data_IF_687470589727
#
_entry.id   IF_687470589727
#
_cell.length_a   1.000
_cell.length_b   1.000
_cell.length_c   1.000
_cell.angle_alpha   90.00
_cell.angle_beta   90.00
_cell.angle_gamma   90.00
#
_symmetry.space_group_name_H-M   'P 1'
#
loop_
_entity.id
_entity.type
_entity.pdbx_description
1 polymer ?
#
# COMPACT_ATOMS: atom_id res chain seq x y z
N UNK A 1 -64.82 -57.82 1.71
CA UNK A 1 -63.45 -57.69 2.68
C UNK A 1 -62.53 -57.62 1.75
N UNK A 2 -62.46 -56.00 1.11
CA UNK A 2 -61.28 -55.87 -0.03
C UNK A 2 -60.42 -54.70 0.74
N UNK A 3 -59.45 -54.68 0.61
CA UNK A 3 -58.74 -53.65 1.68
C UNK A 3 -57.21 -53.29 0.16
N UNK A 4 -57.86 -52.13 0.14
CA UNK A 4 -56.85 -50.71 -0.46
C UNK A 4 -55.73 -50.63 0.38
N UNK A 5 -54.76 -50.78 -0.64
CA UNK A 5 -53.37 -50.72 -0.84
C UNK A 5 -53.01 -49.72 -1.28
N UNK A 6 -52.54 -48.44 -0.49
CA UNK A 6 -52.23 -46.85 -0.84
C UNK A 6 -50.61 -47.46 -1.18
N UNK A 7 -50.47 -46.74 -2.31
CA UNK A 7 -48.62 -46.50 -2.61
C UNK A 7 -47.89 -45.66 -1.79
N UNK A 8 -46.82 -45.55 -0.96
CA UNK A 8 -45.89 -44.52 -0.12
C UNK A 8 -45.24 -44.05 -1.25
N UNK A 9 -45.26 -42.84 -0.71
CA UNK A 9 -44.31 -41.57 -1.95
C UNK A 9 -42.86 -41.93 -1.64
N UNK A 10 -42.55 -41.76 -2.42
CA UNK A 10 -40.76 -41.63 -2.31
C UNK A 10 -40.62 -40.43 -1.94
N UNK A 11 -39.55 -40.55 -1.10
CA UNK A 11 -39.39 -38.88 -0.72
C UNK A 11 -37.93 -38.88 -1.04
N UNK A 12 -37.73 -38.17 -2.55
CA UNK A 12 -37.25 -37.85 -3.27
C UNK A 12 -36.27 -37.20 -2.30
N UNK A 13 -34.69 -37.46 -1.67
CA UNK A 13 -33.83 -36.72 -0.90
C UNK A 13 -32.92 -35.47 -1.93
N UNK A 14 -33.82 -34.26 -1.44
CA UNK A 14 -33.13 -33.31 -1.67
C UNK A 14 -31.19 -33.21 -1.07
N UNK A 15 -30.18 -33.46 -2.12
CA UNK A 15 -28.77 -32.85 -1.94
C UNK A 15 -28.44 -31.51 -1.01
N UNK A 16 -28.23 -31.71 -0.01
CA UNK A 16 -28.34 -29.98 0.74
C UNK A 16 -27.14 -29.08 -0.38
N UNK A 17 -27.77 -28.13 -0.64
CA UNK A 17 -26.66 -27.24 -1.85
C UNK A 17 -25.83 -26.70 -0.24
N UNK A 18 -24.53 -27.03 -0.72
CA UNK A 18 -23.35 -26.95 -0.10
C UNK A 18 -23.17 -25.55 0.47
N UNK A 19 -23.48 -24.92 1.56
CA UNK A 19 -23.02 -23.83 1.97
C UNK A 19 -21.95 -23.58 2.27
N UNK A 20 -21.47 -22.19 1.46
CA UNK A 20 -19.63 -21.79 0.66
C UNK A 20 -19.60 -21.79 1.95
N UNK A 21 -17.86 -22.36 2.43
CA UNK A 21 -17.34 -22.22 3.40
C UNK A 21 -17.01 -20.63 3.74
N UNK A 22 -17.49 -20.38 4.69
CA UNK A 22 -16.77 -19.00 5.32
C UNK A 22 -15.23 -19.14 5.74
N UNK A 23 -14.78 -18.65 4.95
CA UNK A 23 -13.22 -19.01 5.72
C UNK A 23 -13.06 -17.38 6.58
N UNK A 24 -12.89 -17.90 7.34
CA UNK A 24 -12.74 -17.00 8.50
C UNK A 24 -11.00 -16.26 8.67
N UNK A 25 -10.74 -17.11 8.49
CA UNK A 25 -8.70 -17.31 7.88
C UNK A 25 -8.27 -16.32 7.08
N UNK A 26 -7.39 -15.61 7.41
CA UNK A 26 -6.45 -14.89 6.47
C UNK A 26 -6.18 -16.33 5.42
N UNK A 27 -5.91 -15.40 3.88
CA UNK A 27 -5.56 -16.79 3.39
C UNK A 27 -4.05 -17.48 3.80
N UNK A 28 -4.18 -18.77 3.19
CA UNK A 28 -2.78 -19.19 3.81
C UNK A 28 -1.96 -18.61 2.97
N UNK A 29 -0.85 -19.31 2.66
CA UNK A 29 0.59 -18.86 1.55
C UNK A 29 0.38 -19.31 0.32
N UNK A 30 -0.02 -20.21 -0.28
CA UNK A 30 -0.60 -20.77 -1.47
C UNK A 30 -1.37 -19.88 -1.59
N UNK A 31 -2.23 -19.45 -1.50
CA UNK A 31 -3.69 -18.32 -1.52
C UNK A 31 -2.99 -16.80 -2.19
N UNK A 32 -2.06 -16.69 -0.81
CA UNK A 32 -1.50 -15.26 -0.50
C UNK A 32 -0.55 -15.38 -2.07
N UNK A 33 -0.11 -16.03 -2.38
CA UNK A 33 1.05 -16.30 -4.00
C UNK A 33 0.39 -15.86 -5.00
N UNK A 34 -0.76 -16.86 -4.95
CA UNK A 34 -2.24 -16.77 -6.38
C UNK A 34 -2.41 -15.40 -6.33
N UNK A 35 -2.72 -14.88 -5.27
CA UNK A 35 -3.29 -13.01 -5.10
C UNK A 35 -2.10 -12.60 -5.83
N UNK A 36 -1.10 -12.70 -5.12
CA UNK A 36 0.01 -11.42 -5.69
C UNK A 36 0.70 -11.78 -7.31
N UNK A 37 0.38 -13.19 -7.50
CA UNK A 37 0.79 -13.40 -8.65
C UNK A 37 -0.29 -13.09 -9.89
N UNK A 38 -1.93 -12.77 -9.37
CA UNK A 38 -2.29 -12.57 -10.54
C UNK A 38 -2.52 -11.31 -10.43
N UNK A 39 -2.35 -10.49 -9.21
CA UNK A 39 -2.49 -8.77 -9.23
C UNK A 39 -1.43 -8.31 -10.31
N UNK A 40 0.02 -9.00 -10.43
CA UNK A 40 0.74 -8.60 -10.94
C UNK A 40 1.12 -8.78 -12.44
N UNK A 41 0.50 -9.83 -12.90
CA UNK A 41 -0.08 -10.43 -14.26
C UNK A 41 -0.93 -9.37 -14.52
N UNK A 42 -2.44 -8.75 -13.82
CA UNK A 42 -3.49 -8.29 -13.96
C UNK A 42 -3.09 -6.59 -14.58
N UNK A 43 -1.49 -6.50 -13.80
CA UNK A 43 -1.33 -4.65 -13.82
C UNK A 43 -0.79 -4.89 -15.32
N UNK A 44 -0.27 -5.67 -15.38
CA UNK A 44 0.02 -5.72 -17.32
C UNK A 44 -0.95 -5.88 -18.29
N UNK A 45 -1.67 -5.69 -18.11
CA UNK A 45 -2.86 -5.85 -19.08
C UNK A 45 -4.12 -4.61 -18.92
N UNK A 46 -3.54 -3.81 -17.90
CA UNK A 46 -4.42 -2.65 -18.20
C UNK A 46 -3.78 -1.47 -18.81
N UNK A 47 -4.48 -0.71 -19.22
CA UNK A 47 -4.59 0.39 -19.95
C UNK A 47 -3.30 1.23 -19.23
N UNK A 48 -2.72 1.75 -19.85
CA UNK A 48 -1.73 2.88 -20.01
C UNK A 48 -2.03 3.87 -18.91
N UNK A 49 -3.28 4.68 -19.74
CA UNK A 49 -3.85 5.69 -19.14
C UNK A 49 -4.33 5.66 -17.69
N UNK A 50 -5.16 4.16 -18.04
CA UNK A 50 -5.85 3.88 -16.20
C UNK A 50 -4.31 3.40 -15.41
N UNK A 51 -3.76 2.84 -15.40
CA UNK A 51 -2.35 3.39 -14.91
C UNK A 51 -1.68 3.97 -14.44
N UNK A 52 -1.37 5.06 -15.31
CA UNK A 52 -0.89 6.22 -15.26
C UNK A 52 -2.27 7.36 -14.09
N UNK A 53 -3.16 7.16 -14.22
CA UNK A 53 -4.73 7.90 -13.56
C UNK A 53 -4.03 7.36 -11.92
N UNK A 54 -4.30 6.24 -12.20
CA UNK A 54 -4.28 5.76 -10.36
C UNK A 54 -2.70 5.58 -10.03
N UNK A 55 -1.08 5.84 -10.63
CA UNK A 55 -0.24 6.11 -10.27
C UNK A 55 -0.20 7.84 -9.41
N UNK A 56 -0.98 8.52 -10.85
CA UNK A 56 -1.31 9.80 -9.86
C UNK A 56 -1.78 10.02 -8.21
N UNK A 57 -2.84 9.28 -8.21
CA UNK A 57 -3.61 9.00 -6.99
C UNK A 57 -2.44 8.34 -5.62
N UNK A 58 -2.15 7.68 -6.27
CA UNK A 58 -1.20 6.85 -4.90
C UNK A 58 0.01 7.95 -4.67
N UNK A 59 0.83 8.79 -5.91
CA UNK A 59 1.24 9.90 -5.75
C UNK A 59 1.07 10.35 -4.36
N UNK A 60 0.04 11.46 -4.67
CA UNK A 60 -0.98 12.33 -3.77
C UNK A 60 -0.70 11.72 -2.40
N UNK A 61 -1.84 10.25 -2.43
CA UNK A 61 -2.24 9.47 -1.04
C UNK A 61 -0.40 9.40 -0.24
N UNK A 62 0.04 9.16 -0.91
CA UNK A 62 1.71 9.08 -0.12
C UNK A 62 2.11 10.49 0.48
N UNK A 63 1.81 11.24 -0.52
CA UNK A 63 1.64 12.33 0.43
C UNK A 63 1.61 13.08 1.14
N UNK A 64 -0.14 12.57 1.20
CA UNK A 64 -0.79 12.81 2.45
C UNK A 64 -0.38 12.71 3.77
N UNK A 65 0.39 11.17 3.60
CA UNK A 65 0.88 10.32 4.93
C UNK A 65 1.97 11.94 5.10
N UNK A 66 2.70 11.53 4.07
CA UNK A 66 4.15 12.94 5.05
C UNK A 66 4.06 13.62 5.37
N UNK A 67 2.73 14.56 4.57
CA UNK A 67 1.65 15.72 5.86
C UNK A 67 1.58 15.41 7.08
N UNK A 68 0.78 14.38 7.18
CA UNK A 68 0.10 14.08 8.36
C UNK A 68 1.13 13.99 9.08
N UNK A 69 2.37 13.44 8.59
CA UNK A 69 3.69 13.01 9.34
C UNK A 69 4.63 14.10 9.70
N UNK A 70 4.18 15.29 8.84
CA UNK A 70 4.74 16.52 9.16
C UNK A 70 4.17 17.24 10.34
N UNK A 71 2.90 17.15 10.38
CA UNK A 71 1.81 18.05 11.55
C UNK A 71 2.03 17.41 12.41
N UNK A 72 1.84 15.94 12.79
CA UNK A 72 2.12 15.15 14.16
C UNK A 72 3.64 15.34 14.55
N UNK A 73 4.78 15.18 13.71
CA UNK A 73 5.68 15.87 14.13
C UNK A 73 7.09 17.24 14.31
N UNK A 74 6.04 18.11 13.99
CA UNK A 74 6.31 19.28 13.87
C UNK A 74 6.69 19.95 15.60
N UNK A 75 6.14 19.35 16.34
CA UNK A 75 5.90 19.54 17.82
C UNK A 75 7.58 19.49 18.29
N UNK A 76 7.76 20.23 19.26
CA UNK A 76 9.29 20.54 19.72
C UNK A 76 9.17 19.56 20.64
N UNK A 77 8.01 19.74 21.59
CA UNK A 77 8.16 18.67 23.09
C UNK A 77 7.52 17.80 23.11
N UNK A 78 7.80 16.53 21.63
CA UNK A 78 7.75 15.74 21.63
C UNK A 78 9.40 14.66 21.60
N UNK A 79 9.55 13.60 22.73
CA UNK A 79 11.00 13.32 22.18
C UNK A 79 11.05 12.26 21.14
N UNK A 80 12.34 12.00 20.81
CA UNK A 80 13.01 11.36 19.63
C UNK A 80 12.46 10.22 19.09
N UNK A 81 12.21 8.97 20.40
CA UNK A 81 11.67 7.94 20.10
C UNK A 81 10.17 7.54 19.72
N UNK A 82 9.34 8.43 20.85
CA UNK A 82 7.46 8.70 20.42
C UNK A 82 7.84 9.13 19.47
N UNK A 83 8.41 10.32 18.57
CA UNK A 83 8.27 11.18 17.59
C UNK A 83 8.36 10.47 16.28
N UNK A 84 9.37 9.45 16.05
CA UNK A 84 8.88 8.72 15.36
C UNK A 84 8.53 7.77 14.98
N UNK A 85 7.97 7.11 16.30
CA UNK A 85 6.81 6.19 16.46
C UNK A 85 5.36 6.59 15.73
N UNK A 86 5.18 7.65 16.27
CA UNK A 86 3.76 8.41 16.62
C UNK A 86 3.17 9.03 14.65
N UNK A 87 5.18 9.69 14.35
CA UNK A 87 5.14 10.03 13.28
C UNK A 87 4.60 8.83 12.35
N UNK A 88 5.22 7.78 12.28
CA UNK A 88 5.34 7.21 11.65
C UNK A 88 4.04 5.96 11.33
N UNK A 89 2.67 5.94 12.57
CA UNK A 89 1.42 5.96 12.59
C UNK A 89 0.38 6.95 11.28
N UNK A 90 0.84 8.06 11.65
CA UNK A 90 0.50 9.17 11.03
C UNK A 90 0.82 8.98 9.44
N UNK A 91 2.01 8.22 9.03
CA UNK A 91 2.51 8.42 7.47
C UNK A 91 1.53 6.88 6.77
N UNK A 92 1.18 6.06 7.88
CA UNK A 92 0.50 4.86 7.44
C UNK A 92 -1.01 5.28 6.67
N UNK A 93 -1.40 6.62 7.08
CA UNK A 93 -2.51 7.24 5.76
C UNK A 93 -2.26 6.64 4.69
N UNK A 94 -1.02 7.01 3.94
CA UNK A 94 -0.53 7.02 3.02
C UNK A 94 -1.17 5.46 2.20
N UNK A 95 -0.08 4.42 2.56
CA UNK A 95 -0.51 3.42 2.16
C UNK A 95 -1.70 2.59 2.15
N UNK A 96 -2.70 2.87 3.57
CA UNK A 96 -4.07 2.83 3.60
C UNK A 96 -4.62 2.77 2.38
N UNK A 97 -4.38 4.89 2.09
CA UNK A 97 -5.15 4.88 0.87
C UNK A 97 -5.12 4.26 -0.31
N UNK A 98 -3.89 4.53 -0.78
CA UNK A 98 -3.43 2.88 -1.84
C UNK A 98 -4.36 2.32 -1.89
N UNK A 99 -3.85 1.26 -0.90
CA UNK A 99 -4.20 -0.28 -0.62
C UNK A 99 -5.85 -0.30 -0.84
N UNK A 100 -6.49 0.43 -0.17
CA UNK A 100 -7.91 0.29 0.17
C UNK A 100 -8.59 1.01 -1.37
N UNK A 101 -8.22 2.12 -2.14
CA UNK A 101 -8.74 2.85 -3.26
C UNK A 101 -7.97 2.41 -4.59
N UNK A 102 -7.21 1.16 -4.21
CA UNK A 102 -6.30 0.06 -5.54
C UNK A 102 -5.89 1.13 -6.48
N UNK A 103 -4.62 2.05 -5.86
CA UNK A 103 -4.09 3.12 -6.71
C UNK A 103 -2.84 2.28 -6.74
N UNK A 104 -1.73 2.90 -8.06
CA UNK A 104 -0.90 2.22 -8.33
C UNK A 104 0.71 2.43 -7.78
N UNK A 105 1.19 2.01 -6.95
CA UNK A 105 2.13 2.91 -6.41
C UNK A 105 3.40 1.87 -6.52
N UNK A 106 4.55 2.83 -7.12
CA UNK A 106 5.99 2.16 -7.55
C UNK A 106 6.16 0.90 -6.36
N UNK A 107 6.39 1.59 -5.27
CA UNK A 107 7.18 0.61 -4.50
C UNK A 107 6.45 -0.76 -4.15
N UNK A 108 5.23 -0.79 -4.06
CA UNK A 108 3.98 -1.47 -4.45
C UNK A 108 4.57 -2.88 -5.27
N UNK A 109 4.42 -2.20 -6.47
CA UNK A 109 4.44 -2.61 -7.81
C UNK A 109 6.32 -3.39 -8.13
N UNK A 110 7.15 -3.13 -7.00
CA UNK A 110 8.22 -3.83 -7.32
C UNK A 110 7.96 -5.24 -6.85
N UNK A 111 6.88 -5.89 -6.07
CA UNK A 111 6.56 -7.01 -6.10
C UNK A 111 6.24 -8.08 -7.45
N UNK A 112 5.97 -7.22 -8.54
CA UNK A 112 5.98 -7.84 -9.86
C UNK A 112 7.44 -8.41 -10.11
N UNK A 113 8.25 -8.16 -9.51
CA UNK A 113 9.76 -8.39 -10.20
C UNK A 113 9.24 -10.50 -10.03
N UNK A 114 8.48 -10.82 -8.71
CA UNK A 114 8.49 -11.98 -8.13
C UNK A 114 7.40 -12.58 -9.43
N UNK A 115 6.74 -12.07 -10.02
CA UNK A 115 5.80 -12.67 -11.24
C UNK A 115 7.13 -12.59 -12.10
N UNK A 116 7.92 -11.64 -12.19
CA UNK A 116 9.00 -11.97 -13.41
C UNK A 116 9.96 -13.45 -13.26
N UNK A 117 10.27 -13.50 -12.41
CA UNK A 117 11.23 -14.57 -11.48
C UNK A 117 10.11 -15.65 -11.76
N UNK A 118 9.10 -15.90 -11.64
CA UNK A 118 8.29 -16.85 -12.04
C UNK A 118 7.48 -16.55 -13.44
N UNK A 119 8.17 -16.64 -14.07
CA UNK A 119 8.02 -16.43 -15.95
C UNK A 119 6.34 -16.03 -16.30
N UNK A 120 5.48 -15.11 -15.03
CA UNK A 120 4.37 -14.93 -15.43
C UNK A 120 4.20 -13.65 -16.60
N UNK A 121 5.14 -13.11 -16.17
CA UNK A 121 5.15 -11.59 -16.85
C UNK A 121 6.69 -11.43 -17.95
N UNK A 122 6.49 -10.42 -18.73
CA UNK A 122 8.13 -10.37 -19.41
C UNK A 122 8.70 -9.10 -18.79
N UNK A 123 9.83 -8.92 -19.10
CA UNK A 123 10.46 -7.70 -18.74
C UNK A 123 10.09 -6.98 -19.20
N UNK A 124 9.70 -6.58 -20.55
CA UNK A 124 9.36 -5.43 -21.29
C UNK A 124 8.32 -4.31 -20.42
N UNK A 125 7.29 -5.70 -19.87
CA UNK A 125 5.87 -5.44 -19.47
C UNK A 125 5.98 -4.99 -18.10
N UNK A 126 7.02 -5.11 -16.87
CA UNK A 126 7.67 -4.81 -15.75
C UNK A 126 8.23 -3.48 -15.64
N UNK A 127 8.93 -3.14 -16.93
CA UNK A 127 9.41 -2.21 -16.98
C UNK A 127 8.57 -0.99 -17.44
N UNK A 128 8.03 -1.44 -18.26
CA UNK A 128 6.80 -0.26 -19.07
C UNK A 128 5.82 -0.04 -18.03
N UNK A 129 5.36 -1.00 -16.55
CA UNK A 129 4.43 -0.65 -15.72
C UNK A 129 5.36 0.40 -14.79
N UNK A 130 6.66 0.10 -14.53
CA UNK A 130 7.51 0.37 -13.75
C UNK A 130 7.81 2.15 -13.77
N UNK A 131 7.82 2.38 -15.15
CA UNK A 131 8.35 3.92 -15.18
C UNK A 131 6.72 4.68 -15.78
N UNK A 132 6.15 3.92 -15.74
CA UNK A 132 4.64 4.85 -15.73
C UNK A 132 3.73 5.42 -14.73
N UNK A 133 4.17 3.72 -13.57
CA UNK A 133 3.59 4.26 -12.31
C UNK A 133 4.85 5.53 -11.48
N UNK A 134 6.19 5.02 -11.61
CA UNK A 134 7.06 6.15 -11.13
C UNK A 134 6.82 7.64 -11.56
N UNK A 135 6.49 7.98 -13.04
CA UNK A 135 6.39 9.43 -13.57
C UNK A 135 4.69 9.43 -12.35
N UNK A 136 3.99 8.58 -12.96
CA UNK A 136 2.72 8.93 -11.87
C UNK A 136 2.42 9.29 -10.46
N UNK A 137 3.66 8.37 -9.70
CA UNK A 137 3.37 8.70 -8.70
C UNK A 137 4.24 10.30 -8.30
N UNK A 138 5.63 10.34 -8.77
CA UNK A 138 5.98 12.12 -9.14
C UNK A 138 4.68 12.97 -9.44
N UNK A 139 4.20 13.07 -10.42
CA UNK A 139 3.42 14.23 -10.86
C UNK A 139 2.32 13.90 -10.03
N UNK A 140 1.58 12.57 -8.97
CA UNK A 140 0.49 13.44 -8.46
C UNK A 140 1.19 13.66 -7.14
N UNK A 141 2.50 13.37 -6.61
CA UNK A 141 2.72 14.56 -5.20
C UNK A 141 3.71 15.66 -5.60
N UNK A 142 3.50 16.30 -6.83
CA UNK A 142 3.91 17.52 -7.11
C UNK A 142 2.30 18.47 -7.44
N UNK A 143 1.37 17.87 -8.08
CA UNK A 143 0.16 18.23 -7.84
C UNK A 143 -0.05 18.45 -6.27
N UNK A 144 -0.10 17.79 -5.93
CA UNK A 144 -0.28 17.76 -4.03
C UNK A 144 0.07 18.98 -3.36
N UNK A 145 1.45 18.90 -3.85
CA UNK A 145 2.46 19.88 -3.05
C UNK A 145 1.98 21.33 -3.42
N UNK A 146 1.54 21.63 -4.71
CA UNK A 146 0.82 22.64 -5.59
C UNK A 146 -0.28 22.86 -4.60
N UNK A 147 -1.05 22.44 -4.63
CA UNK A 147 -2.46 22.39 -3.39
C UNK A 147 -2.02 22.44 -2.18
N UNK A 148 -0.59 22.39 -1.45
CA UNK A 148 -0.48 22.09 0.09
C UNK A 148 0.11 23.96 0.10
N UNK A 149 0.54 23.76 -0.56
CA UNK A 149 1.12 25.05 -0.90
C UNK A 149 -0.03 26.59 -1.16
N UNK A 150 -0.83 26.76 -1.82
CA UNK A 150 -1.83 27.15 -2.23
C UNK A 150 -3.16 27.44 -0.59
N UNK A 151 -2.99 25.98 -0.13
CA UNK A 151 -3.37 25.93 1.06
C UNK A 151 -2.93 26.71 2.68
N UNK A 152 -1.75 27.42 2.24
CA UNK A 152 -0.87 27.80 3.02
C UNK A 152 -0.59 26.50 4.32
N UNK A 153 -0.65 25.30 4.04
CA UNK A 153 -0.56 24.36 5.23
C UNK A 153 1.36 24.75 5.95
N UNK A 154 2.05 25.31 4.99
CA UNK A 154 3.78 25.05 5.71
C UNK A 154 3.40 26.34 6.68
N UNK A 155 2.80 27.18 6.87
CA UNK A 155 2.48 28.13 7.36
C UNK A 155 1.59 27.73 8.90
N UNK A 156 1.04 26.68 9.35
CA UNK A 156 0.43 26.04 10.29
C UNK A 156 1.78 26.16 11.73
N UNK A 157 1.00 26.25 12.89
CA UNK A 157 1.95 26.31 13.90
C UNK A 157 3.27 27.28 13.51
N UNK A 158 2.42 28.28 13.32
CA UNK A 158 3.61 29.24 13.66
C UNK A 158 4.81 29.01 12.56
N UNK A 159 4.88 28.63 11.80
CA UNK A 159 5.76 27.77 10.66
C UNK A 159 6.37 27.04 10.48
N UNK A 160 6.23 26.22 11.96
CA UNK A 160 7.05 24.39 12.48
C UNK A 160 6.47 23.94 11.42
N UNK A 161 5.26 23.57 10.97
CA UNK A 161 5.26 22.33 9.72
C UNK A 161 6.79 22.55 8.78
N UNK A 162 6.61 24.30 7.92
CA UNK A 162 7.27 24.62 6.88
C UNK A 162 8.97 24.29 7.72
N UNK A 163 9.33 24.61 8.62
CA UNK A 163 10.62 24.53 9.25
C UNK A 163 10.83 22.66 9.73
N UNK A 164 10.10 22.32 9.91
CA UNK A 164 10.29 20.77 9.84
C UNK A 164 10.01 19.97 8.70
N UNK A 165 9.68 20.39 7.48
CA UNK A 165 9.87 19.92 6.28
C UNK A 165 10.79 20.33 5.78
N UNK A 166 11.58 20.95 5.58
CA UNK A 166 12.88 21.66 5.61
C UNK A 166 13.85 20.69 5.71
N UNK A 167 13.92 21.01 7.63
CA UNK A 167 14.91 19.92 8.23
C UNK A 167 14.73 18.15 7.90
N UNK A 168 13.56 17.88 7.49
CA UNK A 168 13.61 16.64 7.08
C UNK A 168 14.14 16.30 5.81
N UNK A 169 13.51 17.37 4.41
CA UNK A 169 14.65 17.40 3.34
C UNK A 169 16.30 16.93 3.29
N UNK A 170 16.52 18.36 4.48
CA UNK A 170 18.13 18.36 4.70
C UNK A 170 18.38 17.07 5.09
N UNK A 171 18.33 16.54 5.72
CA UNK A 171 18.71 15.51 6.18
C UNK A 171 18.60 13.99 5.57
N UNK A 172 17.59 14.12 4.40
CA UNK A 172 17.54 12.99 3.50
C UNK A 172 18.73 13.40 1.91
N UNK A 173 18.98 14.60 1.82
CA UNK A 173 19.69 14.70 0.93
C UNK A 173 21.08 14.66 0.95
N UNK A 174 21.53 14.66 2.41
CA UNK A 174 22.88 14.89 3.01
C UNK A 174 23.34 13.53 3.09
N UNK A 175 22.61 12.70 3.24
CA UNK A 175 22.80 11.30 3.16
C UNK A 175 24.15 10.19 2.34
N UNK A 176 24.77 9.82 2.48
CA UNK A 176 25.90 9.06 1.92
C UNK A 176 24.94 8.05 1.12
N UNK A 177 25.44 7.70 -0.46
CA UNK A 177 24.98 6.78 -1.27
C UNK A 177 24.81 5.16 -0.83
N UNK A 178 25.41 4.96 -0.10
CA UNK A 178 25.60 3.64 0.44
C UNK A 178 24.93 3.35 1.06
N UNK A 179 24.47 4.31 2.69
CA UNK A 179 23.27 4.29 2.92
C UNK A 179 22.41 4.65 2.69
N UNK A 180 22.31 5.21 1.47
CA UNK A 180 20.60 5.73 1.15
C UNK A 180 19.74 4.58 0.23
N UNK A 181 20.99 3.61 -0.30
CA UNK A 181 20.72 2.34 -1.16
C UNK A 181 20.38 1.47 -0.23
N UNK A 182 20.99 1.53 1.14
CA UNK A 182 20.61 0.28 2.09
C UNK A 182 19.46 0.51 3.22
N UNK A 183 19.30 1.70 3.39
CA UNK A 183 17.94 2.03 3.50
C UNK A 183 16.76 2.40 2.55
N UNK A 184 17.43 2.27 1.06
CA UNK A 184 16.04 2.15 0.34
C UNK A 184 15.62 0.44 0.42
N UNK A 185 16.84 -0.02 0.44
CA UNK A 185 15.99 -1.87 0.21
C UNK A 185 15.48 -2.00 1.72
N UNK A 186 15.78 -1.57 2.68
CA UNK A 186 15.20 -2.32 3.51
C UNK A 186 13.73 -1.48 3.92
N UNK A 187 13.38 -0.45 3.27
CA UNK A 187 12.38 0.45 3.35
C UNK A 187 11.59 -0.33 2.70
N UNK A 188 11.46 -1.11 1.11
CA UNK A 188 11.09 -1.47 0.17
C UNK A 188 10.50 -3.18 0.65
N UNK A 189 11.59 -3.66 1.97
CA UNK A 189 11.48 -5.32 2.01
C UNK A 189 9.72 -4.94 2.98
N UNK A 190 9.97 -4.18 3.74
CA UNK A 190 8.99 -3.94 4.91
C UNK A 190 7.20 -3.16 3.73
N UNK A 191 7.70 -2.27 3.08
CA UNK A 191 6.45 -1.83 1.85
C UNK A 191 6.02 -2.89 1.21
N UNK A 192 6.62 -4.03 0.44
CA UNK A 192 6.55 -4.98 -0.53
C UNK A 192 5.63 -6.35 0.87
N UNK A 193 6.13 -6.46 1.70
CA UNK A 193 5.26 -7.25 2.83
C UNK A 193 4.54 -6.97 3.64
N UNK A 194 4.22 -5.10 3.53
CA UNK A 194 2.84 -4.72 3.89
C UNK A 194 1.74 -4.68 2.39
N UNK A 195 2.20 -4.92 1.38
CA UNK A 195 1.28 -4.78 0.55
C UNK A 195 0.89 -6.57 0.42
N UNK A 196 1.70 -7.31 0.63
CA UNK A 196 1.31 -9.00 0.69
C UNK A 196 0.46 -8.77 1.68
N UNK A 197 0.57 -8.42 3.02
CA UNK A 197 -0.33 -8.79 3.62
C UNK A 197 -2.05 -8.30 3.39
N UNK A 198 -1.39 -6.76 2.85
CA UNK A 198 -2.79 -6.69 2.15
C UNK A 198 -3.68 -7.41 1.06
N UNK A 199 -2.63 -8.14 0.05
CA UNK A 199 -3.43 -9.49 -0.89
C UNK A 199 -3.92 -10.37 0.88
N UNK A 200 -3.41 -11.19 1.36
CA UNK A 200 -3.65 -12.20 2.56
C UNK A 200 -5.20 -11.66 3.24
N UNK A 201 -5.15 -10.58 3.26
CA UNK A 201 -6.19 -9.69 3.90
C UNK A 201 -7.94 -10.17 3.18
N UNK A 202 -8.92 -10.39 4.24
CA UNK A 202 -10.32 -10.64 3.53
C UNK A 202 -11.09 -9.41 4.15
N UNK A 203 -10.66 -7.99 5.09
CA UNK A 203 -11.48 -7.01 5.12
C UNK A 203 -10.54 -5.65 5.05
N UNK A 204 -11.24 -4.73 4.72
CA UNK A 204 -10.46 -3.53 5.26
C UNK A 204 -9.83 -3.07 6.34
N UNK A 205 -10.37 -3.80 7.42
CA UNK A 205 -9.80 -3.37 8.56
C UNK A 205 -8.67 -3.92 8.80
N UNK A 206 -8.84 -5.88 8.34
CA UNK A 206 -7.18 -6.43 8.56
C UNK A 206 -6.48 -6.38 8.02
N UNK A 207 -6.64 -5.06 6.40
CA UNK A 207 -5.77 -4.57 5.60
C UNK A 207 -4.71 -3.27 6.58
N UNK A 208 -5.98 -2.22 6.96
CA UNK A 208 -5.09 -1.90 7.34
C UNK A 208 -4.65 -1.85 8.83
N UNK A 209 -4.58 -2.64 9.79
CA UNK A 209 -4.41 -3.43 10.98
C UNK A 209 -2.93 -3.90 10.43
N UNK A 210 -2.72 -4.90 9.41
CA UNK A 210 -1.38 -5.45 8.84
C UNK A 210 -0.49 -4.10 8.53
N UNK A 211 -0.96 -2.91 7.55
CA UNK A 211 -0.44 -1.87 7.36
C UNK A 211 0.42 -1.27 8.50
N UNK A 212 -0.01 -1.11 9.76
CA UNK A 212 0.19 0.05 10.90
C UNK A 212 1.96 -0.82 11.20
N UNK A 213 1.82 -1.43 11.46
CA UNK A 213 3.48 -1.93 12.22
C UNK A 213 4.34 -1.73 11.15
N UNK A 214 4.30 -2.64 9.49
CA UNK A 214 5.41 -2.10 8.76
C UNK A 214 5.47 -1.62 8.28
N UNK A 215 4.68 0.02 8.34
CA UNK A 215 5.45 1.24 7.85
C UNK A 215 5.38 2.05 9.35
N UNK A 216 4.69 2.14 10.13
CA UNK A 216 5.11 2.72 11.31
C UNK A 216 6.51 2.49 11.50
N UNK A 217 7.20 1.09 11.40
CA UNK A 217 8.58 0.52 11.51
C UNK A 217 9.55 1.32 10.81
N UNK A 218 9.38 1.42 9.28
CA UNK A 218 10.27 1.52 8.46
C UNK A 218 10.49 3.42 8.87
N UNK A 219 9.38 3.75 8.59
CA UNK A 219 10.12 5.57 9.45
C UNK A 219 10.16 5.86 10.42
N UNK A 220 9.81 4.58 11.83
CA UNK A 220 10.51 4.99 13.15
C UNK A 220 11.96 4.89 13.06
N UNK A 221 12.15 3.67 11.92
CA UNK A 221 13.97 2.84 11.74
C UNK A 221 14.68 4.51 10.93
N UNK A 222 13.52 5.11 9.88
CA UNK A 222 14.57 6.24 9.28
C UNK A 222 15.01 5.22 7.80
N UNK A 223 14.27 4.41 7.21
CA UNK A 223 14.62 3.84 6.27
C UNK A 223 13.68 4.81 4.83
N UNK A 224 14.40 4.39 3.62
CA UNK A 224 13.74 6.01 2.94
C UNK A 224 13.45 5.61 1.75
N UNK A 225 12.00 6.06 1.44
CA UNK A 225 10.76 5.59 0.44
C UNK A 225 11.03 6.24 -0.79
N UNK A 226 11.22 6.33 -1.95
CA UNK A 226 11.65 7.10 -3.10
C UNK A 226 10.23 7.98 -3.06
N UNK A 227 9.14 7.23 -3.10
CA UNK A 227 7.24 7.97 -3.68
C UNK A 227 7.53 9.00 -2.58
N UNK A 228 7.58 8.52 -0.93
CA UNK A 228 7.60 9.58 -0.40
C UNK A 228 8.70 10.64 0.02
N UNK A 229 9.88 11.00 -0.90
CA UNK A 229 10.68 11.88 -1.05
C UNK A 229 10.66 11.90 -1.96
N UNK A 230 9.35 12.09 -3.16
CA UNK A 230 9.06 12.99 -4.02
C UNK A 230 7.78 14.02 -3.67
#
# INVERSE_FOLDING_TARGET
MQSETTPVADHAATTPTAVPAVHVNALNTAETEEAVESAGVSKTKQSKSVTFILALFAGAFIGFGALFFLIVTCDPAMTWGPKRFVGGLAFCMGLILVLCCGAELFTGNSLMASNLAARRISLPALVRNWVIVWFGNLLGALILVALIAMAGTMGLNDGLVGETAVSTAISKVTLDPLTLFARGVLCNVLVCLAVRIGYSSRSTADKVLGILLPISGFVAMGFEHCVANM
#
